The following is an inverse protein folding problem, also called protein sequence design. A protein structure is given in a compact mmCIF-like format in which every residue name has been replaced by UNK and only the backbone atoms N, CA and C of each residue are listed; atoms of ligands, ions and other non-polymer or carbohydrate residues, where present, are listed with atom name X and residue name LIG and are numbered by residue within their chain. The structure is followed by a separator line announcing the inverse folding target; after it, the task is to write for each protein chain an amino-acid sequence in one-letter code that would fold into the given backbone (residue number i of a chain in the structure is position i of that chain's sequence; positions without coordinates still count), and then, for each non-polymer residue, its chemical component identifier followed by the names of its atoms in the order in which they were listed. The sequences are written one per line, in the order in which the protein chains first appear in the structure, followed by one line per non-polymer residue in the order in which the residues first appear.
data_IF_166256395741
#
_entry.id   IF_166256395741
#
_cell.length_a   1.000
_cell.length_b   1.000
_cell.length_c   1.000
_cell.angle_alpha   90.00
_cell.angle_beta   90.00
_cell.angle_gamma   90.00
#
_symmetry.space_group_name_H-M   'P 1'
#
loop_
_entity.id
_entity.type
_entity.pdbx_description
1 polymer ?
#
# COMPACT_ATOMS: atom_id res chain seq x y z
N UNK A 1 -23.89 -23.86 -22.20
CA UNK A 1 -23.96 -25.01 -22.25
C UNK A 1 -22.39 -25.98 -23.53
N UNK A 2 -21.48 -26.08 -22.81
CA UNK A 2 -20.60 -27.14 -22.75
C UNK A 2 -19.23 -27.13 -21.57
N UNK A 3 -19.53 -27.73 -20.85
CA UNK A 3 -19.03 -28.37 -19.87
C UNK A 3 -18.06 -28.49 -20.71
N UNK A 4 -16.27 -28.70 -20.56
CA UNK A 4 -14.94 -29.37 -20.83
C UNK A 4 -14.61 -29.97 -19.47
N UNK A 5 -14.61 -31.60 -19.68
CA UNK A 5 -14.15 -32.45 -18.74
C UNK A 5 -12.69 -32.31 -19.03
N UNK A 6 -11.75 -32.38 -17.96
CA UNK A 6 -10.43 -33.18 -18.14
C UNK A 6 -10.30 -34.26 -17.43
N UNK A 7 -9.77 -35.59 -18.60
CA UNK A 7 -9.72 -36.97 -18.34
C UNK A 7 -8.65 -37.18 -17.33
N UNK A 8 -8.44 -37.76 -16.54
CA UNK A 8 -7.31 -38.41 -15.57
C UNK A 8 -6.66 -39.56 -16.19
N UNK A 9 -5.36 -39.30 -16.53
CA UNK A 9 -4.45 -40.44 -16.78
C UNK A 9 -3.44 -40.71 -15.53
N UNK A 10 -4.08 -41.73 -15.46
CA UNK A 10 -3.63 -42.97 -14.55
C UNK A 10 -2.14 -43.92 -15.04
N UNK A 11 -1.20 -43.49 -14.69
CA UNK A 11 0.51 -44.41 -14.98
C UNK A 11 0.75 -44.55 -14.64
N UNK A 12 0.67 -46.03 -13.58
CA UNK A 12 1.89 -46.98 -13.57
C UNK A 12 3.45 -47.28 -13.91
N UNK A 13 4.51 -46.68 -12.71
CA UNK A 13 5.32 -47.47 -13.67
C UNK A 13 7.02 -47.52 -12.78
N UNK A 14 6.96 -48.05 -11.94
CA UNK A 14 8.40 -48.37 -11.69
C UNK A 14 9.90 -48.31 -11.42
N UNK A 15 9.88 -48.58 -9.95
CA UNK A 15 11.21 -48.24 -9.22
C UNK A 15 12.41 -48.34 -9.69
N UNK A 16 13.82 -47.36 -9.22
CA UNK A 16 14.87 -47.03 -9.65
C UNK A 16 15.67 -46.32 -8.82
N UNK A 17 16.09 -47.06 -8.08
CA UNK A 17 17.15 -46.27 -7.32
C UNK A 17 18.33 -46.36 -7.63
N UNK A 18 19.00 -45.02 -7.88
CA UNK A 18 20.56 -44.19 -8.02
C UNK A 18 20.41 -42.89 -7.29
N UNK A 19 20.94 -42.84 -5.87
CA UNK A 19 20.82 -41.52 -5.48
C UNK A 19 22.18 -40.58 -6.01
N UNK A 20 21.97 -39.69 -6.27
CA UNK A 20 23.29 -38.25 -6.10
C UNK A 20 22.66 -37.20 -5.36
N UNK A 21 23.44 -37.14 -3.91
CA UNK A 21 23.07 -35.25 -3.17
C UNK A 21 23.29 -34.08 -4.15
N UNK A 22 22.51 -33.41 -4.00
CA UNK A 22 22.50 -32.13 -4.54
C UNK A 22 21.55 -31.79 -3.55
N UNK A 23 22.26 -30.88 -2.67
CA UNK A 23 21.88 -29.99 -1.96
C UNK A 23 21.86 -28.26 -3.00
N UNK A 24 20.34 -28.35 -3.03
CA UNK A 24 19.80 -27.16 -3.42
C UNK A 24 19.72 -25.69 -2.17
N UNK A 25 20.06 -24.83 -2.46
CA UNK A 25 20.40 -23.83 -1.28
C UNK A 25 19.01 -23.74 -0.56
N UNK A 26 18.85 -23.94 0.55
CA UNK A 26 18.43 -23.69 1.63
C UNK A 26 17.21 -22.60 1.35
N UNK A 27 16.18 -22.82 1.01
CA UNK A 27 14.47 -21.74 0.43
C UNK A 27 14.70 -21.97 2.00
N UNK A 28 14.50 -20.98 2.84
CA UNK A 28 14.09 -20.73 4.31
C UNK A 28 12.58 -21.32 4.20
N UNK A 29 11.94 -22.07 5.46
CA UNK A 29 10.79 -22.88 5.35
C UNK A 29 9.74 -21.73 5.31
N UNK A 30 8.52 -21.66 4.65
CA UNK A 30 7.95 -20.83 4.45
C UNK A 30 7.08 -20.84 5.74
N UNK A 31 7.14 -19.58 6.11
CA UNK A 31 6.66 -19.81 7.43
C UNK A 31 4.86 -20.51 7.36
N UNK A 32 4.59 -21.52 8.30
CA UNK A 32 2.89 -21.59 8.16
C UNK A 32 2.00 -20.93 8.73
N UNK A 33 0.96 -20.74 8.15
CA UNK A 33 -0.33 -19.85 9.13
C UNK A 33 -0.34 -20.83 10.38
N UNK A 34 -1.00 -20.30 11.50
CA UNK A 34 -1.26 -20.69 12.86
C UNK A 34 -3.03 -20.98 12.82
N UNK A 35 -3.81 -20.11 12.18
CA UNK A 35 -4.93 -20.62 11.78
C UNK A 35 -5.81 -20.52 12.90
N UNK A 36 -5.52 -19.76 14.23
CA UNK A 36 -6.19 -19.36 15.33
C UNK A 36 -6.91 -18.50 15.23
N UNK A 37 -6.42 -17.23 14.32
CA UNK A 37 -7.30 -16.44 14.17
C UNK A 37 -9.05 -16.07 13.43
N UNK A 38 -9.67 -15.44 14.32
CA UNK A 38 -11.50 -15.32 14.19
C UNK A 38 -11.55 -14.12 12.96
N UNK A 39 -11.84 -15.12 11.94
CA UNK A 39 -12.47 -13.83 10.32
C UNK A 39 -13.72 -14.02 10.57
N UNK A 40 -14.70 -12.59 10.07
CA UNK A 40 -15.54 -12.32 9.86
C UNK A 40 -15.66 -11.57 8.57
N UNK A 41 -16.71 -11.55 8.07
CA UNK A 41 -17.23 -11.15 7.18
C UNK A 41 -18.39 -9.14 7.48
N UNK A 42 -17.48 -7.78 7.60
CA UNK A 42 -18.54 -7.26 8.44
C UNK A 42 -19.47 -6.88 7.01
N UNK A 43 -18.50 -6.36 5.65
CA UNK A 43 -19.36 -5.84 4.51
C UNK A 43 -19.35 -6.68 3.51
N UNK A 44 -20.05 -6.60 2.29
CA UNK A 44 -19.80 -7.03 1.24
C UNK A 44 -20.14 -6.54 -0.13
N UNK A 45 -19.62 -7.07 -1.06
CA UNK A 45 -20.66 -6.14 -2.51
C UNK A 45 -19.73 -4.66 -2.42
N UNK A 46 -18.31 -4.48 -2.30
CA UNK A 46 -17.53 -3.47 -2.64
C UNK A 46 -16.91 -3.76 -4.02
N UNK A 47 -16.80 -2.76 -5.14
CA UNK A 47 -16.04 -2.84 -6.18
C UNK A 47 -14.39 -2.73 -6.21
N UNK A 48 -13.73 -3.59 -6.25
CA UNK A 48 -11.97 -3.00 -6.07
C UNK A 48 -11.66 -2.24 -5.08
N UNK A 49 -12.22 -2.38 -3.75
CA UNK A 49 -11.79 -1.17 -2.53
C UNK A 49 -10.24 -1.28 -2.39
N UNK A 50 -10.17 0.29 -3.01
CA UNK A 50 -8.20 0.37 -2.79
C UNK A 50 -7.79 0.90 -1.20
N UNK A 51 -8.46 1.65 -0.42
CA UNK A 51 -8.03 2.21 0.77
C UNK A 51 -9.22 2.23 1.49
N UNK A 52 -9.00 2.05 2.95
CA UNK A 52 -10.03 1.91 3.82
C UNK A 52 -9.58 2.83 4.82
N UNK A 53 -10.62 4.34 6.00
CA UNK A 53 -10.04 5.08 6.82
C UNK A 53 -10.98 4.68 7.57
N UNK A 54 -11.33 4.81 8.95
CA UNK A 54 -12.17 4.91 10.30
C UNK A 54 -12.24 6.67 10.55
N UNK A 55 -13.87 6.71 10.53
CA UNK A 55 -13.58 7.71 11.18
C UNK A 55 -14.22 8.08 12.53
N UNK A 56 -13.24 8.98 13.35
CA UNK A 56 -12.83 8.97 14.61
C UNK A 56 -13.93 9.06 15.86
N UNK A 57 -14.88 9.68 15.21
CA UNK A 57 -15.91 9.74 15.73
C UNK A 57 -17.42 9.26 15.75
N UNK A 58 -17.57 7.74 15.11
CA UNK A 58 -18.67 7.13 14.74
C UNK A 58 -18.59 5.81 14.09
N UNK A 59 -17.07 5.38 13.89
CA UNK A 59 -16.72 4.00 13.91
C UNK A 59 -17.41 3.36 12.55
N UNK A 60 -17.26 4.21 11.71
CA UNK A 60 -17.58 3.44 10.37
C UNK A 60 -16.56 4.15 9.43
N UNK A 61 -16.37 2.97 8.23
CA UNK A 61 -15.27 2.94 7.23
C UNK A 61 -15.59 3.72 6.10
N UNK A 62 -14.66 4.62 5.89
CA UNK A 62 -14.49 5.54 4.62
C UNK A 62 -13.82 5.01 3.65
N UNK A 63 -14.30 4.22 2.38
CA UNK A 63 -13.89 3.41 1.68
C UNK A 63 -14.01 3.65 -0.14
N UNK A 64 -12.89 4.03 -0.53
CA UNK A 64 -12.62 3.79 -2.07
C UNK A 64 -12.86 2.90 -2.81
N UNK A 65 -13.69 2.80 -3.47
CA UNK A 65 -14.00 1.58 -4.67
C UNK A 65 -13.22 2.29 -6.51
N UNK A 66 -12.42 1.56 -6.69
CA UNK A 66 -10.95 1.92 -7.46
C UNK A 66 -11.72 2.07 -8.87
N UNK A 67 -12.59 1.43 -9.30
CA UNK A 67 -12.37 0.85 -10.90
C UNK A 67 -13.97 1.63 -11.16
N UNK A 68 -14.68 1.72 -10.02
CA UNK A 68 -15.86 2.53 -10.36
C UNK A 68 -15.79 3.90 -10.00
N UNK A 69 -14.95 4.56 -9.43
CA UNK A 69 -14.79 5.93 -8.92
C UNK A 69 -15.47 6.21 -7.87
N UNK A 70 -16.14 5.21 -7.06
CA UNK A 70 -16.78 5.81 -5.89
C UNK A 70 -16.58 5.67 -4.26
N UNK A 71 -17.03 6.61 -3.95
CA UNK A 71 -16.43 6.43 -1.83
C UNK A 71 -17.49 6.14 -1.43
N UNK A 72 -17.60 4.98 -0.33
CA UNK A 72 -18.83 5.00 0.32
C UNK A 72 -18.15 4.93 1.70
N UNK A 73 -19.60 5.40 2.46
CA UNK A 73 -19.65 4.94 4.34
C UNK A 73 -19.89 3.38 4.41
N UNK A 74 -19.29 2.57 4.96
CA UNK A 74 -19.15 1.26 5.48
C UNK A 74 -19.60 1.33 6.91
N UNK A 75 -20.67 0.48 7.29
CA UNK A 75 -20.91 0.45 8.63
C UNK A 75 -21.04 -0.62 9.01
N UNK A 76 -19.58 -1.45 9.91
CA UNK A 76 -19.11 -2.43 10.38
C UNK A 76 -20.19 -3.28 11.17
N UNK A 77 -21.02 -2.82 11.88
CA UNK A 77 -21.86 -3.30 12.75
C UNK A 77 -23.30 -3.96 12.45
N UNK A 78 -23.52 -3.03 10.85
CA UNK A 78 -24.38 -3.78 10.34
C UNK A 78 -24.64 -4.53 8.93
N UNK A 79 -23.46 -3.77 8.66
CA UNK A 79 -22.95 -3.78 6.98
C UNK A 79 -23.61 -3.27 5.88
N UNK A 80 -24.20 -2.15 6.51
CA UNK A 80 -24.37 -1.24 5.39
C UNK A 80 -23.63 -0.63 4.68
N UNK A 81 -23.45 -0.05 3.25
CA UNK A 81 -22.62 0.57 2.02
C UNK A 81 -23.37 1.65 1.98
N UNK A 82 -23.35 2.69 1.94
CA UNK A 82 -23.94 4.09 1.98
C UNK A 82 -22.77 5.13 0.67
N UNK A 83 -23.22 4.71 -0.67
CA UNK A 83 -22.68 5.52 -1.72
C UNK A 83 -22.66 6.86 -1.43
N UNK A 84 -21.17 7.69 -1.52
CA UNK A 84 -21.17 9.17 -1.43
C UNK A 84 -21.32 9.68 -2.73
N UNK A 85 -22.12 10.61 -2.94
CA UNK A 85 -21.89 11.90 -3.90
C UNK A 85 -20.91 13.42 -4.38
N UNK A 86 -20.82 13.69 -5.05
CA UNK A 86 -19.66 14.82 -5.15
C UNK A 86 -18.27 14.34 -4.95
N UNK A 87 -18.37 13.29 -5.22
CA UNK A 87 -16.55 12.66 -5.35
C UNK A 87 -15.62 13.38 -7.37
N UNK A 88 -14.49 13.19 -7.07
CA UNK A 88 -13.79 14.46 -7.85
C UNK A 88 -14.21 12.61 -9.47
N UNK A 89 -13.89 13.36 -10.51
CA UNK A 89 -14.28 12.12 -11.78
C UNK A 89 -12.93 11.75 -12.00
N UNK A 90 -12.66 10.21 -12.23
CA UNK A 90 -11.54 9.63 -11.87
C UNK A 90 -11.12 8.98 -13.66
N UNK A 91 -10.12 9.09 -13.55
CA UNK A 91 -9.08 8.01 -14.96
C UNK A 91 -9.08 6.61 -14.27
N UNK A 92 -10.00 5.45 -14.47
CA UNK A 92 -10.27 4.36 -13.81
C UNK A 92 -8.94 2.91 -14.41
N UNK A 93 -8.14 3.71 -15.90
CA UNK A 93 -7.38 2.59 -16.76
C UNK A 93 -6.43 2.18 -16.21
N UNK A 94 -6.41 0.95 -16.47
CA UNK A 94 -5.13 0.42 -15.71
C UNK A 94 -4.88 -0.17 -14.20
N UNK A 95 -4.04 0.48 -13.63
CA UNK A 95 -3.99 0.43 -11.94
C UNK A 95 -4.31 1.69 -11.40
N UNK A 96 -5.11 2.94 -12.33
CA UNK A 96 -6.05 4.34 -11.92
C UNK A 96 -7.34 3.77 -11.77
N UNK A 97 -7.93 5.10 -10.90
CA UNK A 97 -9.42 4.91 -10.54
C UNK A 97 -9.39 6.27 -9.12
N UNK A 98 -9.96 5.63 -8.13
CA UNK A 98 -10.02 6.67 -7.01
C UNK A 98 -9.41 5.49 -6.38
N UNK A 99 -8.03 6.32 -5.55
CA UNK A 99 -7.11 5.41 -5.05
C UNK A 99 -7.31 5.40 -3.73
N UNK A 100 -6.55 6.61 -2.54
CA UNK A 100 -6.81 6.43 -1.12
C UNK A 100 -7.91 7.27 -0.30
N UNK A 101 -7.97 7.16 0.74
CA UNK A 101 -8.27 8.35 1.43
C UNK A 101 -7.83 8.72 2.74
N UNK A 102 -7.98 9.78 3.35
CA UNK A 102 -7.39 9.95 4.79
C UNK A 102 -8.16 10.42 5.05
N UNK A 103 -8.62 11.59 6.67
CA UNK A 103 -9.20 12.12 7.49
C UNK A 103 -8.39 13.02 7.91
N UNK A 104 -9.11 14.38 7.97
CA UNK A 104 -8.40 15.31 8.68
C UNK A 104 -7.58 15.21 10.10
N UNK A 105 -6.80 15.34 10.73
CA UNK A 105 -6.51 14.94 12.24
C UNK A 105 -7.46 15.94 13.00
N UNK A 106 -7.91 16.81 12.51
CA UNK A 106 -9.14 17.23 13.84
C UNK A 106 -10.21 16.87 13.52
N UNK A 107 -10.86 15.50 12.74
CA UNK A 107 -11.79 15.95 12.58
C UNK A 107 -12.84 14.87 13.87
N UNK A 108 -14.12 15.08 13.96
CA UNK A 108 -15.37 15.97 13.08
C UNK A 108 -15.11 17.38 12.92
N UNK A 109 -14.59 18.11 14.10
CA UNK A 109 -14.28 19.60 13.66
C UNK A 109 -14.17 20.27 12.27
N UNK A 110 -13.02 19.64 11.96
CA UNK A 110 -12.87 19.98 10.23
C UNK A 110 -13.03 18.54 9.53
N UNK A 111 -14.32 18.62 9.29
CA UNK A 111 -14.71 17.80 8.93
C UNK A 111 -14.17 16.96 6.82
N UNK A 112 -13.07 17.14 6.70
CA UNK A 112 -12.15 17.19 5.40
C UNK A 112 -11.64 15.61 4.81
N UNK A 113 -11.72 15.14 3.81
CA UNK A 113 -11.52 14.27 3.33
C UNK A 113 -10.64 14.26 2.57
N UNK A 114 -9.61 13.49 2.54
CA UNK A 114 -8.02 13.51 1.63
C UNK A 114 -8.08 12.33 0.19
N UNK A 115 -8.79 12.73 -0.92
CA UNK A 115 -8.63 11.78 -1.96
C UNK A 115 -7.45 11.63 -2.68
N UNK A 116 -6.98 10.50 -3.06
CA UNK A 116 -6.16 10.86 -3.98
C UNK A 116 -7.02 9.94 -5.16
N UNK A 117 -6.27 10.14 -6.95
CA UNK A 117 -6.61 9.70 -7.54
C UNK A 117 -6.27 10.19 -8.92
N UNK A 118 -6.19 9.22 -9.87
CA UNK A 118 -5.82 9.12 -11.59
C UNK A 118 -6.79 9.83 -12.43
N UNK A 119 -6.61 10.93 -12.91
CA UNK A 119 -7.66 11.94 -13.96
C UNK A 119 -6.55 12.58 -14.84
N UNK A 120 -7.29 12.45 -15.79
CA UNK A 120 -7.03 13.11 -17.62
C UNK A 120 -7.17 14.16 -17.48
N UNK A 121 -5.81 14.73 -18.57
CA UNK A 121 -5.81 16.00 -19.04
C UNK A 121 -6.64 16.22 -20.40
N UNK A 122 -7.02 17.10 -20.70
CA UNK A 122 -7.59 17.07 -22.27
C UNK A 122 -6.83 16.40 -23.55
N UNK A 123 -5.89 15.75 -23.02
CA UNK A 123 -5.06 15.22 -24.28
C UNK A 123 -5.10 13.68 -23.51
N UNK A 124 -5.70 13.69 -23.06
CA UNK A 124 -6.04 12.01 -22.18
C UNK A 124 -4.55 11.28 -21.62
N UNK A 125 -3.83 12.64 -21.12
CA UNK A 125 -2.37 11.81 -20.57
C UNK A 125 -3.16 12.14 -18.51
N UNK A 126 -2.74 11.29 -18.17
CA UNK A 126 -3.00 11.13 -16.55
C UNK A 126 -2.15 11.26 -15.80
N UNK A 127 -2.22 11.81 -14.36
CA UNK A 127 -1.54 11.52 -13.39
C UNK A 127 -2.11 11.42 -11.74
N UNK A 128 -1.25 11.24 -11.08
CA UNK A 128 -1.81 11.45 -9.44
C UNK A 128 -2.15 12.72 -9.00
N UNK A 129 -3.10 12.69 -8.61
CA UNK A 129 -3.93 14.10 -7.94
C UNK A 129 -4.51 13.71 -6.84
N UNK A 130 -4.49 14.89 -5.27
CA UNK A 130 -4.91 14.96 -4.37
C UNK A 130 -6.00 15.85 -4.24
N UNK A 131 -7.17 15.78 -4.07
CA UNK A 131 -8.35 16.53 -3.71
C UNK A 131 -8.66 16.66 -2.13
N UNK A 132 -9.45 17.16 -1.39
CA UNK A 132 -10.41 17.50 -0.42
C UNK A 132 -11.49 17.87 -0.80
N UNK A 133 -12.32 17.47 0.41
CA UNK A 133 -13.91 17.51 0.09
C UNK A 133 -14.17 17.86 1.72
N UNK A 134 -15.59 17.99 2.13
CA UNK A 134 -15.89 17.98 3.32
C UNK A 134 -17.13 16.97 3.10
N UNK A 135 -17.11 15.77 4.36
CA UNK A 135 -17.93 14.92 4.39
C UNK A 135 -19.59 15.43 4.98
N UNK A 136 -20.07 15.48 4.06
CA UNK A 136 -21.60 15.90 4.69
C UNK A 136 -22.76 14.51 5.02
N UNK A 137 -22.53 14.02 6.01
CA UNK A 137 -23.15 12.93 6.39
C UNK A 137 -24.65 12.40 6.00
N UNK A 138 -25.48 13.90 6.48
CA UNK A 138 -26.88 14.11 6.16
C UNK A 138 -27.52 14.21 4.80
N UNK A 139 -26.81 14.63 3.88
CA UNK A 139 -26.95 14.67 2.53
C UNK A 139 -26.22 13.27 1.70
N UNK A 140 -25.39 12.62 2.46
CA UNK A 140 -24.40 11.75 1.79
C UNK A 140 -23.55 11.70 0.41
N UNK A 141 -22.67 12.87 1.20
CA UNK A 141 -22.16 13.96 -0.14
C UNK A 141 -20.65 14.14 0.44
N UNK A 142 -19.56 14.22 -0.89
CA UNK A 142 -19.02 15.10 -0.27
C UNK A 142 -18.73 16.54 -1.04
N UNK A 143 -18.72 17.62 -0.30
CA UNK A 143 -18.79 18.81 -0.86
C UNK A 143 -17.55 19.75 -0.79
N UNK A 144 -17.87 21.38 -0.89
CA UNK A 144 -16.92 22.02 -1.37
C UNK A 144 -15.24 21.32 -1.76
N UNK A 145 -14.75 20.15 -2.91
CA UNK A 145 -14.02 19.81 -3.70
C UNK A 145 -13.42 20.92 -4.18
N UNK A 146 -12.16 20.52 -3.58
CA UNK A 146 -11.10 21.05 -4.24
C UNK A 146 -9.72 20.45 -4.78
N UNK A 147 -9.10 20.55 -5.85
CA UNK A 147 -7.89 19.74 -6.31
C UNK A 147 -6.93 20.69 -5.43
N UNK A 148 -6.28 20.08 -4.87
CA UNK A 148 -4.93 20.40 -3.97
C UNK A 148 -3.38 20.63 -5.09
N UNK A 149 -3.33 19.07 -5.27
CA UNK A 149 -2.33 19.36 -5.79
C UNK A 149 -2.30 18.26 -6.75
N UNK A 150 -1.10 18.37 -8.36
CA UNK A 150 -1.40 17.43 -9.77
C UNK A 150 0.00 17.17 -9.73
N UNK A 151 0.14 15.72 -9.67
CA UNK A 151 1.80 15.49 -10.06
C UNK A 151 2.13 15.52 -11.15
N UNK A 152 3.46 15.75 -11.81
CA UNK A 152 4.09 16.47 -12.91
C UNK A 152 5.04 15.50 -13.34
N UNK A 153 5.09 15.55 -15.08
CA UNK A 153 3.76 16.10 -15.49
C UNK A 153 3.16 15.02 -16.07
N UNK A 154 2.16 15.24 -16.99
CA UNK A 154 0.83 14.27 -16.98
C UNK A 154 1.19 13.44 -18.02
N UNK A 155 1.10 11.92 -18.04
CA UNK A 155 1.45 10.94 -19.43
C UNK A 155 0.78 10.02 -19.81
N UNK A 156 0.92 9.68 -20.83
CA UNK A 156 0.14 8.44 -21.83
C UNK A 156 0.60 6.94 -21.10
N UNK A 157 0.57 7.37 -19.69
CA UNK A 157 0.59 5.81 -19.10
C UNK A 157 -0.56 5.44 -17.52
N UNK A 158 -0.93 4.12 -17.65
CA UNK A 158 -1.81 3.87 -16.80
C UNK A 158 -1.87 2.99 -15.55
N UNK A 159 -0.33 2.75 -15.51
CA UNK A 159 0.31 2.47 -14.33
C UNK A 159 1.09 3.28 -13.35
N UNK A 160 1.61 2.46 -11.94
CA UNK A 160 2.73 2.84 -10.82
C UNK A 160 1.64 4.67 -10.42
N UNK A 161 0.91 4.75 -10.30
CA UNK A 161 0.16 5.93 -9.76
C UNK A 161 1.02 6.25 -8.03
N UNK A 162 1.34 5.48 -7.32
CA UNK A 162 1.70 5.25 -5.73
C UNK A 162 0.42 5.29 -5.45
N UNK A 163 0.06 6.81 -4.86
CA UNK A 163 -0.92 7.32 -4.61
C UNK A 163 -1.57 7.69 -2.83
N UNK A 164 -0.78 6.64 -1.89
CA UNK A 164 -0.85 6.74 -0.79
C UNK A 164 -1.13 7.48 0.13
N UNK A 165 -2.05 8.38 0.86
CA UNK A 165 -1.70 9.52 1.52
C UNK A 165 -1.70 9.57 2.48
N UNK A 166 -1.44 10.07 3.89
CA UNK A 166 -1.72 9.96 5.32
C UNK A 166 -1.02 11.50 6.02
N UNK A 167 -1.30 11.95 6.70
CA UNK A 167 -0.74 12.80 7.94
C UNK A 167 0.73 12.54 8.46
N UNK A 168 1.41 13.37 8.85
CA UNK A 168 2.45 13.10 9.39
C UNK A 168 2.34 13.67 11.13
N UNK A 169 3.17 13.17 11.64
CA UNK A 169 3.48 13.83 12.99
C UNK A 169 3.20 15.49 13.06
N UNK A 170 3.90 15.84 11.90
CA UNK A 170 3.78 17.25 11.83
C UNK A 170 2.47 18.07 11.49
N UNK A 171 1.41 17.24 11.21
CA UNK A 171 -0.06 17.91 10.59
C UNK A 171 -0.21 17.87 9.80
N UNK A 172 1.40 17.60 8.33
CA UNK A 172 0.94 17.42 6.80
C UNK A 172 0.80 16.89 6.26
N UNK A 173 0.85 16.37 5.09
CA UNK A 173 0.08 15.51 4.12
C UNK A 173 1.24 15.17 3.72
N UNK A 174 1.38 13.48 3.19
CA UNK A 174 1.96 12.92 2.96
C UNK A 174 1.75 11.97 1.86
N UNK A 175 2.14 11.93 0.54
CA UNK A 175 1.99 11.70 -0.48
C UNK A 175 2.98 10.86 -1.62
N UNK A 176 2.17 9.27 -1.54
CA UNK A 176 3.31 9.00 -2.18
C UNK A 176 3.31 9.07 -3.96
N UNK A 177 4.07 8.88 -4.88
CA UNK A 177 3.97 9.06 -6.43
C UNK A 177 4.54 8.17 -7.22
N UNK A 178 4.14 7.42 -7.79
CA UNK A 178 4.91 6.40 -8.78
C UNK A 178 5.48 6.95 -9.45
N UNK A 179 6.50 5.96 -10.12
CA UNK A 179 7.15 5.91 -11.68
C UNK A 179 6.44 5.64 -12.66
N UNK A 180 5.60 5.43 -12.68
CA UNK A 180 4.58 5.17 -14.18
C UNK A 180 5.06 4.41 -14.54
N UNK A 181 6.07 3.08 -14.63
CA UNK A 181 6.25 2.10 -15.10
C UNK A 181 7.18 2.45 -15.83
N UNK A 182 8.16 3.09 -16.19
CA UNK A 182 9.08 3.41 -16.63
C UNK A 182 10.29 2.17 -16.34
N UNK A 183 10.92 2.07 -17.45
CA UNK A 183 12.02 0.42 -17.60
C UNK A 183 13.45 1.36 -17.96
N UNK A 184 13.96 1.74 -17.70
CA UNK A 184 14.95 2.30 -17.99
C UNK A 184 15.95 2.73 -16.84
N UNK A 185 16.59 1.84 -16.18
CA UNK A 185 17.11 0.94 -15.10
C UNK A 185 17.95 1.93 -14.71
N UNK A 186 18.26 3.18 -15.26
CA UNK A 186 19.62 3.83 -14.56
C UNK A 186 19.76 5.14 -13.81
N UNK A 187 20.55 5.97 -13.89
CA UNK A 187 20.85 7.37 -13.16
C UNK A 187 19.84 7.90 -13.94
N UNK A 188 19.51 7.90 -15.31
CA UNK A 188 18.73 8.90 -15.53
C UNK A 188 16.87 8.47 -15.65
N UNK A 189 16.71 7.57 -14.93
CA UNK A 189 15.24 7.41 -14.54
C UNK A 189 14.37 8.75 -13.91
N UNK A 190 13.25 8.26 -14.22
CA UNK A 190 12.50 9.13 -13.85
C UNK A 190 12.35 9.51 -12.09
N UNK A 191 12.65 8.46 -11.22
CA UNK A 191 12.67 8.20 -9.75
C UNK A 191 13.86 9.29 -9.17
N UNK A 192 14.84 9.34 -10.32
CA UNK A 192 16.14 9.96 -10.02
C UNK A 192 16.34 11.36 -10.70
N UNK A 193 15.29 11.42 -11.56
CA UNK A 193 15.48 13.31 -11.75
C UNK A 193 13.94 13.69 -11.25
N UNK A 194 14.69 15.14 -10.17
CA UNK A 194 13.69 15.81 -9.32
C UNK A 194 13.05 16.49 -10.13
N UNK A 195 13.11 16.78 -11.27
CA UNK A 195 12.26 17.74 -12.24
C UNK A 195 11.33 17.62 -12.44
N UNK A 196 10.78 16.68 -12.46
CA UNK A 196 9.26 15.75 -11.99
C UNK A 196 8.73 14.72 -10.69
N UNK A 197 7.77 14.58 -10.67
CA UNK A 197 6.83 14.44 -9.20
C UNK A 197 7.09 12.94 -9.19
N UNK A 198 7.33 11.77 -9.79
CA UNK A 198 7.66 10.35 -10.35
C UNK A 198 8.71 9.60 -9.21
N UNK A 199 9.05 8.56 -8.36
CA UNK A 199 8.78 8.05 -7.43
C UNK A 199 9.42 8.82 -6.59
N UNK A 200 8.16 9.16 -6.26
CA UNK A 200 8.57 10.66 -4.63
C UNK A 200 7.61 10.35 -3.79
N UNK A 201 7.81 10.74 -2.80
CA UNK A 201 6.95 11.33 -1.51
C UNK A 201 7.19 12.81 -1.87
N UNK A 202 5.61 13.25 -1.88
CA UNK A 202 5.27 14.48 -1.95
C UNK A 202 5.37 15.06 -0.55
N UNK A 203 5.60 16.43 0.20
CA UNK A 203 5.05 16.92 1.36
C UNK A 203 4.15 18.18 1.04
N UNK A 204 2.79 18.53 1.41
CA UNK A 204 2.15 19.33 1.61
C UNK A 204 1.74 20.01 2.47
N UNK A 205 1.20 20.80 2.90
CA UNK A 205 0.26 21.91 4.30
C UNK A 205 -0.95 21.43 4.12
N UNK A 206 -2.07 21.24 4.48
CA UNK A 206 -3.40 20.42 4.24
C UNK A 206 -4.17 21.70 3.76
N UNK A 207 -3.81 23.14 3.13
CA UNK A 207 -4.77 23.44 2.02
C UNK A 207 -3.71 23.03 0.87
N UNK A 208 -2.81 22.49 0.35
CA UNK A 208 -2.19 21.77 -1.23
C UNK A 208 -1.08 22.79 -1.19
N UNK A 209 -0.70 23.96 -0.07
CA UNK A 209 0.77 24.70 -0.32
C UNK A 209 1.81 23.70 -0.22
N UNK A 210 2.82 24.12 -0.80
CA UNK A 210 4.43 23.32 -0.67
C UNK A 210 4.80 24.15 1.20
N UNK A 211 4.96 23.20 1.67
CA UNK A 211 5.98 23.85 2.93
C UNK A 211 7.23 24.57 2.67
N UNK A 212 7.58 25.43 3.66
CA UNK A 212 8.75 26.10 3.18
C UNK A 212 9.80 25.10 3.71
N UNK A 213 9.77 24.50 4.69
CA UNK A 213 10.47 23.27 5.48
C UNK A 213 10.99 22.45 4.30
N UNK A 214 10.15 22.03 3.35
CA UNK A 214 10.68 20.76 2.69
C UNK A 214 12.04 20.83 2.14
N UNK A 215 12.72 19.74 1.98
CA UNK A 215 14.03 19.68 1.24
C UNK A 215 14.65 20.27 0.86
N UNK A 216 13.94 20.93 -0.60
CA UNK A 216 14.28 21.43 -1.65
C UNK A 216 13.94 22.75 -2.51
N UNK A 217 13.01 23.35 -1.45
CA UNK A 217 12.23 24.55 -1.46
C UNK A 217 13.24 25.87 -2.39
N UNK A 218 14.50 26.06 -1.89
CA UNK A 218 15.73 26.70 -2.43
C UNK A 218 16.47 26.35 -3.36
N UNK A 219 16.46 24.83 -3.86
CA UNK A 219 16.64 24.24 -5.08
C UNK A 219 16.26 24.64 -6.39
N UNK A 220 17.46 25.06 -7.45
CA UNK A 220 16.67 25.50 -8.51
C UNK A 220 16.34 24.53 -9.69
N UNK A 221 14.94 23.99 -10.38
CA UNK A 221 14.88 23.09 -11.25
C UNK A 221 14.44 22.08 -10.53
N UNK A 222 14.00 21.93 -8.97
CA UNK A 222 13.68 20.67 -8.22
C UNK A 222 11.80 21.30 -8.23
N UNK A 223 11.66 20.21 -8.03
CA UNK A 223 9.83 20.45 -7.31
C UNK A 223 9.62 20.09 -6.07
N UNK A 224 9.71 21.60 -5.48
CA UNK A 224 9.72 22.15 -4.05
C UNK A 224 8.96 21.06 -3.33
N UNK A 225 7.64 20.50 -3.48
CA UNK A 225 6.99 19.31 -2.84
C UNK A 225 7.66 18.14 -2.68
N UNK A 226 8.65 17.95 -3.59
CA UNK A 226 9.15 16.40 -3.06
C UNK A 226 9.75 16.17 -1.59
N UNK A 227 9.74 15.52 -0.64
CA UNK A 227 9.92 15.20 0.42
C UNK A 227 11.44 14.24 0.65
N UNK A 228 11.25 13.02 -0.45
CA UNK A 228 12.16 11.94 -0.55
C UNK A 228 11.59 11.31 -1.83
N UNK A 229 12.74 10.63 -2.63
CA UNK A 229 12.70 9.95 -4.16
C UNK A 229 13.60 8.61 -4.05
N UNK A 230 13.50 8.41 -5.59
CA UNK A 230 14.03 7.28 -5.67
C UNK A 230 13.10 6.20 -5.33
N UNK A 231 12.14 5.98 -5.34
CA UNK A 231 10.71 5.25 -5.08
C UNK A 231 10.40 4.25 -6.44
N UNK A 232 9.58 3.33 -6.64
CA UNK A 232 9.18 2.86 -7.73
C UNK A 232 7.51 2.96 -7.53
N UNK A 233 6.62 2.11 -6.82
CA UNK A 233 5.39 2.08 -6.63
C UNK A 233 4.78 1.74 -5.40
N UNK A 234 4.78 2.92 -4.55
CA UNK A 234 4.88 2.82 -2.83
C UNK A 234 2.76 2.67 -2.70
N UNK A 235 2.33 1.34 -2.31
CA UNK A 235 1.43 1.57 -2.07
C UNK A 235 0.81 1.34 -0.44
N UNK A 236 1.65 1.33 0.27
CA UNK A 236 1.77 1.60 1.74
C UNK A 236 2.40 2.81 2.58
N UNK A 237 1.79 3.50 3.13
CA UNK A 237 2.38 4.52 4.12
C UNK A 237 1.57 4.57 5.68
N UNK A 238 2.23 4.77 6.49
CA UNK A 238 1.99 4.88 7.72
C UNK A 238 3.15 5.82 8.73
N UNK A 239 2.61 6.24 10.05
CA UNK A 239 3.50 6.40 10.91
C UNK A 239 3.28 5.68 11.84
N UNK A 240 4.63 5.24 12.48
CA UNK A 240 4.99 4.44 13.26
C UNK A 240 4.80 4.98 14.94
N UNK A 241 3.33 4.38 15.69
CA UNK A 241 3.00 4.88 16.89
C UNK A 241 3.92 5.69 17.76
N UNK A 242 5.19 5.15 18.02
CA UNK A 242 6.13 5.37 19.34
C UNK A 242 7.13 6.45 18.74
N UNK A 243 7.52 6.32 17.35
CA UNK A 243 8.86 7.09 17.11
C UNK A 243 8.13 8.51 16.29
N UNK A 244 7.13 8.15 15.27
CA UNK A 244 6.75 9.42 14.56
C UNK A 244 7.26 8.87 13.94
N UNK A 245 8.03 7.86 13.16
CA UNK A 245 8.92 7.66 11.48
C UNK A 245 7.49 7.29 10.75
N UNK A 246 7.72 7.71 9.52
CA UNK A 246 6.89 7.37 8.04
C UNK A 246 7.38 6.43 7.41
N UNK A 247 6.89 5.45 7.74
CA UNK A 247 7.24 4.13 7.14
C UNK A 247 6.24 3.64 5.34
N UNK A 248 6.71 3.47 4.34
CA UNK A 248 6.97 3.08 3.49
C UNK A 248 6.83 1.50 3.11
N UNK A 249 5.99 0.77 2.13
CA UNK A 249 5.87 -0.82 1.44
C UNK A 249 5.76 -0.15 0.10
N UNK A 250 6.95 -0.27 -0.75
CA UNK A 250 7.29 -0.56 -1.90
C UNK A 250 7.36 -1.49 -2.77
N UNK A 251 6.79 -1.49 -4.11
CA UNK A 251 6.69 -2.64 -5.08
C UNK A 251 8.16 -2.77 -5.71
N UNK A 252 8.76 -3.64 -5.70
CA UNK A 252 10.19 -3.87 -6.51
C UNK A 252 9.85 -4.59 -7.56
N UNK A 253 10.95 -4.92 -8.64
CA UNK A 253 10.44 -5.20 -10.13
C UNK A 253 10.11 -6.47 -10.47
N UNK A 254 10.61 -7.07 -10.06
CA UNK A 254 10.74 -8.60 -9.56
C UNK A 254 11.57 -8.92 -8.95
N UNK A 255 10.38 -9.25 -7.70
CA UNK A 255 10.98 -9.59 -6.30
C UNK A 255 11.50 -7.99 -5.76
N UNK A 256 12.30 -8.01 -4.76
CA UNK A 256 12.90 -7.28 -4.45
C UNK A 256 11.86 -5.75 -3.61
N UNK A 257 10.67 -6.34 -3.24
CA UNK A 257 9.31 -5.40 -2.65
C UNK A 257 10.31 -5.08 -1.35
N UNK A 258 9.87 -3.56 -0.94
CA UNK A 258 10.48 -3.31 0.64
C UNK A 258 10.01 -2.22 1.49
N UNK A 259 10.71 -2.52 2.81
CA UNK A 259 9.65 -1.75 3.58
C UNK A 259 10.91 -0.91 3.96
N UNK A 260 10.67 0.90 4.00
CA UNK A 260 11.31 1.64 4.21
C UNK A 260 10.97 2.45 5.09
N UNK A 261 11.88 3.34 5.58
CA UNK A 261 11.60 4.39 6.67
C UNK A 261 11.55 5.46 5.71
N UNK A 262 11.21 6.69 6.00
CA UNK A 262 11.32 7.76 4.79
C UNK A 262 12.46 9.25 5.65
N UNK A 263 13.53 9.75 4.93
CA UNK A 263 13.89 10.23 5.61
C UNK A 263 14.28 11.83 4.67
N UNK A 264 13.97 13.04 4.97
CA UNK A 264 13.98 14.23 4.53
C UNK A 264 15.10 14.10 3.33
N UNK A 265 14.86 14.74 2.03
CA UNK A 265 15.82 14.73 1.11
C UNK A 265 16.74 13.61 0.69
N UNK A 266 16.11 12.03 0.95
CA UNK A 266 16.65 11.74 1.01
C UNK A 266 16.28 10.69 -0.33
N UNK A 267 17.29 10.19 -0.68
CA UNK A 267 17.23 8.39 -2.38
C UNK A 267 16.92 7.32 -1.72
N UNK A 268 16.35 6.68 -1.58
CA UNK A 268 15.31 5.38 -1.13
C UNK A 268 16.07 4.60 -2.53
N UNK A 269 16.82 4.98 -3.73
CA UNK A 269 17.61 4.10 -4.27
C UNK A 269 17.03 3.56 -5.95
N UNK A 270 15.54 3.39 -6.34
CA UNK A 270 14.87 3.06 -7.54
C UNK A 270 15.00 3.54 -8.70
N UNK A 271 16.02 3.21 -9.55
CA UNK A 271 16.30 1.93 -9.60
C UNK A 271 17.82 1.59 -9.91
N UNK A 272 18.87 2.86 -8.84
CA UNK A 272 20.16 2.25 -8.97
C UNK A 272 20.29 2.01 -8.05
N UNK A 273 20.01 1.79 -7.14
CA UNK A 273 20.14 0.55 -6.03
C UNK A 273 18.56 0.07 -5.60
N UNK A 274 18.69 -2.00 -5.48
CA UNK A 274 17.77 -2.44 -5.37
C UNK A 274 17.95 -3.84 -5.06
N UNK A 275 17.59 -4.52 -4.23
CA UNK A 275 17.62 -5.81 -3.96
C UNK A 275 16.82 -6.74 -4.60
N UNK A 276 16.27 -6.34 -5.87
CA UNK A 276 15.43 -6.98 -6.31
C UNK A 276 15.84 -7.56 -7.96
N UNK A 277 15.07 -8.15 -8.73
CA UNK A 277 16.05 -8.24 -10.41
C UNK A 277 14.68 -7.81 -11.24
N UNK A 278 15.28 -8.12 -12.52
CA UNK A 278 14.65 -7.86 -13.57
C UNK A 278 13.60 -8.67 -14.13
N UNK A 279 12.30 -8.69 -14.74
CA UNK A 279 11.85 -9.41 -15.03
C UNK A 279 11.93 -10.41 -16.14
N UNK A 280 11.99 -11.88 -16.10
CA UNK A 280 12.15 -12.49 -16.68
C UNK A 280 13.37 -13.11 -16.86
N UNK A 281 14.38 -12.42 -15.88
CA UNK A 281 15.87 -13.20 -15.54
C UNK A 281 16.06 -12.82 -13.75
N UNK A 282 17.56 -13.09 -14.24
CA UNK A 282 17.79 -13.16 -12.71
C UNK A 282 18.80 -12.05 -12.43
N UNK A 283 19.26 -11.44 -13.74
CA UNK A 283 20.04 -9.88 -13.40
C UNK A 283 19.64 -8.86 -12.70
N UNK A 284 20.20 -8.47 -11.67
CA UNK A 284 19.99 -7.22 -10.69
C UNK A 284 19.43 -6.12 -10.90
N UNK A 285 18.57 -5.32 -10.35
CA UNK A 285 18.27 -3.93 -10.67
C UNK A 285 19.27 -3.08 -10.05
N UNK A 286 20.27 -2.23 -11.24
CA UNK A 286 20.88 -1.24 -10.01
C UNK A 286 22.35 -1.97 -9.32
N UNK A 287 22.69 -1.21 -8.46
CA UNK A 287 23.60 -1.79 -7.53
C UNK A 287 22.95 -2.28 -6.14
N UNK A 288 23.73 -3.18 -5.29
CA UNK A 288 22.93 -3.40 -3.92
C UNK A 288 23.07 -1.97 -2.79
N UNK A 289 21.63 -1.68 -2.46
CA UNK A 289 21.47 -0.75 -1.52
C UNK A 289 22.68 -0.47 -0.27
N UNK A 290 22.53 -1.44 0.22
CA UNK A 290 23.60 -1.82 1.41
C UNK A 290 25.77 -1.65 0.48
N UNK A 291 25.89 -1.65 -0.40
CA UNK A 291 27.28 -0.91 -0.90
C UNK A 291 26.94 0.25 -1.56
N UNK A 292 25.82 1.06 -1.17
CA UNK A 292 26.46 2.60 -2.31
C UNK A 292 25.77 3.71 -0.73
N UNK A 293 26.36 5.04 -0.15
CA UNK A 293 26.48 5.71 0.93
C UNK A 293 25.40 6.68 0.38
N UNK A 294 25.30 7.10 -1.26
CA UNK A 294 23.94 7.80 -1.61
C UNK A 294 22.33 7.28 -1.57
N UNK A 295 22.57 6.38 -1.15
CA UNK A 295 20.63 5.95 -0.68
C UNK A 295 20.92 5.00 0.52
N UNK A 296 19.37 5.33 0.96
CA UNK A 296 18.70 4.94 2.49
C UNK A 296 18.71 3.49 2.18
N UNK A 297 19.22 2.70 3.05
CA UNK A 297 18.50 1.11 2.89
C UNK A 297 17.30 1.02 3.42
N UNK A 298 16.34 0.06 2.70
CA UNK A 298 15.93 -0.11 3.11
C UNK A 298 15.68 -1.06 4.79
N UNK A 299 14.95 -1.22 5.71
CA UNK A 299 14.81 -1.71 7.03
C UNK A 299 14.10 -3.20 6.45
N UNK A 300 13.46 -3.70 5.69
CA UNK A 300 13.50 -5.12 5.40
C UNK A 300 13.25 -5.38 3.68
N UNK A 301 13.36 -6.11 3.19
CA UNK A 301 13.42 -6.36 1.49
C UNK A 301 13.36 -7.96 0.96
N UNK A 302 12.09 -8.04 0.09
CA UNK A 302 12.50 -9.51 -0.60
C UNK A 302 13.21 -9.67 -1.53
N UNK A 303 14.63 -10.30 -1.25
CA UNK A 303 15.60 -10.51 -2.05
C UNK A 303 15.23 -11.26 -3.91
N UNK A 304 15.99 -11.31 -4.91
CA UNK A 304 15.30 -12.09 -6.13
C UNK A 304 15.45 -12.99 -6.16
N UNK A 305 14.53 -13.83 -5.93
CA UNK A 305 14.29 -15.41 -6.38
C UNK A 305 13.29 -16.40 -4.83
N UNK A 306 13.07 -15.34 -4.28
CA UNK A 306 12.35 -15.08 -2.69
C UNK A 306 11.09 -15.64 -3.60
N UNK A 307 10.50 -15.31 -4.62
CA UNK A 307 8.94 -14.75 -5.00
C UNK A 307 8.23 -13.62 -4.54
N UNK A 308 8.71 -12.75 -3.81
CA UNK A 308 8.30 -11.71 -3.62
C UNK A 308 7.25 -11.22 -2.81
N UNK A 309 6.95 -9.99 -2.29
CA UNK A 309 5.77 -9.61 -1.47
C UNK A 309 4.99 -8.19 -2.02
N UNK A 310 4.20 -8.47 -3.09
CA UNK A 310 3.73 -7.14 -3.71
C UNK A 310 3.26 -6.43 -2.68
N UNK A 311 3.36 -5.50 -2.30
CA UNK A 311 2.71 -5.12 -0.72
C UNK A 311 1.40 -4.15 -1.37
N UNK A 312 0.75 -4.09 -0.39
CA UNK A 312 -0.21 -2.72 -0.33
C UNK A 312 -0.45 -2.12 0.80
N UNK A 313 -1.51 -1.43 1.26
CA UNK A 313 -1.66 -0.75 2.77
C UNK A 313 -1.35 -1.59 3.83
N UNK A 314 -1.02 -0.70 4.43
CA UNK A 314 -0.50 -1.02 6.11
C UNK A 314 -0.86 0.15 7.15
N UNK A 315 -0.40 -0.86 8.50
CA UNK A 315 -0.76 -0.39 9.36
C UNK A 315 -0.21 -0.95 10.85
N UNK A 316 0.44 0.09 11.37
CA UNK A 316 1.05 -0.75 13.07
C UNK A 316 -0.23 -0.76 14.06
N UNK A 317 -0.33 -2.23 14.50
CA UNK A 317 -1.27 -1.97 15.24
C UNK A 317 -1.43 -1.36 16.57
N UNK A 318 -3.00 -0.44 16.64
CA UNK A 318 -2.79 -0.01 17.33
C UNK A 318 -4.46 -0.48 18.74
N UNK A 319 -4.07 -1.55 18.28
CA UNK A 319 -5.61 -2.39 19.16
C UNK A 319 -4.96 -2.86 20.59
N UNK A 320 -5.95 -3.05 21.13
CA UNK A 320 -6.06 -3.57 22.43
C UNK A 320 -5.12 -4.96 23.21
N UNK A 321 -5.16 -5.81 22.15
CA UNK A 321 -4.73 -7.24 22.32
C UNK A 321 -3.23 -7.09 22.19
N UNK A 322 -2.59 -7.55 23.46
CA UNK A 322 -1.25 -7.62 24.02
C UNK A 322 -0.21 -8.70 22.99
N UNK A 323 -0.56 -9.34 22.32
CA UNK A 323 0.44 -10.12 21.54
C UNK A 323 0.71 -9.38 20.18
N UNK A 324 -0.27 -8.21 19.90
CA UNK A 324 -0.14 -7.72 18.32
C UNK A 324 0.44 -6.25 18.83
N UNK A 325 0.71 -6.17 19.89
CA UNK A 325 1.51 -4.55 19.97
C UNK A 325 2.32 -4.37 19.44
N UNK A 326 2.44 -2.99 18.33
CA UNK A 326 4.02 -3.10 17.70
C UNK A 326 4.58 -3.57 16.84
N UNK A 327 3.42 -4.59 16.32
CA UNK A 327 3.34 -5.65 15.40
C UNK A 327 3.13 -4.54 13.91
N UNK A 328 3.53 -4.35 12.64
CA UNK A 328 3.21 -3.85 11.13
C UNK A 328 2.42 -5.03 10.78
N UNK A 329 1.29 -4.88 9.82
CA UNK A 329 0.63 -5.58 9.13
C UNK A 329 0.19 -5.18 7.78
N UNK A 330 0.55 -5.41 7.13
CA UNK A 330 1.10 -5.44 5.77
C UNK A 330 -0.03 -5.80 4.63
N UNK A 331 -0.61 -5.53 3.83
CA UNK A 331 -1.63 -6.41 2.80
C UNK A 331 -0.41 -6.88 1.60
N UNK A 332 -0.44 -8.26 1.58
CA UNK A 332 -0.13 -9.24 0.11
C UNK A 332 -0.74 -9.22 -0.62
N UNK A 333 -0.56 -8.54 -1.85
CA UNK A 333 -1.70 -8.70 -3.42
C UNK A 333 -1.72 -9.67 -4.05
N UNK A 334 -0.62 -10.37 -4.05
CA UNK A 334 -0.50 -11.83 -5.11
C UNK A 334 0.00 -12.81 -4.26
N UNK A 335 0.58 -13.05 -3.01
CA UNK A 335 0.71 -13.68 -1.93
C UNK A 335 -0.91 -13.92 -1.22
N UNK A 336 -2.07 -13.15 -1.25
CA UNK A 336 -3.04 -13.50 -1.26
C UNK A 336 -3.17 -13.79 0.23
N UNK A 337 -2.93 -12.65 1.55
CA UNK A 337 -2.42 -13.34 2.98
C UNK A 337 -2.34 -11.80 3.28
N UNK A 338 -2.24 -11.50 5.01
CA UNK A 338 -2.07 -10.35 5.17
C UNK A 338 -0.63 -10.48 6.37
N UNK A 339 0.46 -10.17 5.60
CA UNK A 339 1.58 -10.38 6.34
C UNK A 339 1.65 -9.53 7.94
N UNK A 340 2.75 -10.24 8.65
CA UNK A 340 2.92 -9.71 10.19
C UNK A 340 4.03 -9.91 10.48
N UNK A 341 4.77 -8.48 10.50
CA UNK A 341 5.80 -8.09 10.96
C UNK A 341 5.99 -7.50 12.62
N UNK A 342 6.84 -8.31 13.07
CA UNK A 342 7.77 -8.20 14.47
C UNK A 342 8.49 -6.79 14.16
N UNK A 343 8.34 -5.60 15.09
CA UNK A 343 9.26 -4.36 14.87
C UNK A 343 9.93 -4.05 16.75
N UNK A 344 11.12 -4.37 16.19
CA UNK A 344 11.91 -3.53 17.32
C UNK A 344 12.65 -2.53 17.05
N UNK A 345 12.76 -1.36 17.52
CA UNK A 345 13.19 0.07 16.70
C UNK A 345 13.31 -0.09 15.30
N UNK A 346 14.32 -0.62 14.24
CA UNK A 346 14.60 -0.68 12.85
C UNK A 346 14.64 -2.07 12.80
N UNK A 347 14.90 -3.27 13.26
CA UNK A 347 14.90 -4.41 13.29
C UNK A 347 13.20 -4.89 12.88
N UNK A 348 12.82 -5.48 12.01
CA UNK A 348 11.87 -5.84 11.33
C UNK A 348 12.05 -7.57 10.81
N UNK A 349 11.20 -8.28 11.13
CA UNK A 349 11.26 -9.93 11.50
C UNK A 349 9.34 -10.47 10.54
N UNK A 350 9.71 -11.12 9.55
CA UNK A 350 8.42 -11.52 9.55
C UNK A 350 7.90 -12.71 9.91
N UNK A 351 6.62 -13.13 10.73
CA UNK A 351 5.88 -13.72 11.82
C UNK A 351 5.15 -14.59 10.90
N UNK A 352 4.36 -14.80 11.60
CA UNK A 352 3.22 -15.82 10.90
C UNK A 352 2.19 -15.17 10.30
N UNK A 353 2.01 -15.00 9.13
CA UNK A 353 0.46 -14.73 7.85
C UNK A 353 -0.50 -14.69 8.30
N UNK A 354 -1.66 -14.00 8.70
CA UNK A 354 -3.14 -14.35 8.55
C UNK A 354 -3.42 -14.52 7.43
N UNK A 355 -4.68 -14.98 7.84
CA UNK A 355 -5.46 -15.62 6.65
C UNK A 355 -5.30 -15.78 4.95
N UNK A 356 -4.22 -16.91 5.31
CA UNK A 356 -3.05 -17.39 4.37
C UNK A 356 -3.90 -18.51 3.35
N UNK A 357 -4.78 -19.31 4.04
CA UNK A 357 -5.80 -20.25 3.83
C UNK A 357 -7.09 -19.99 2.96
N UNK A 358 -7.22 -18.74 2.73
CA UNK A 358 -8.43 -17.84 2.05
C UNK A 358 -8.69 -17.37 0.94
N UNK A 359 -6.77 -17.19 0.23
CA UNK A 359 -6.65 -16.64 -1.41
C UNK A 359 -7.40 -15.43 -1.74
N UNK A 360 -7.30 -14.43 -0.53
CA UNK A 360 -7.65 -13.30 -0.68
C UNK A 360 -6.09 -12.44 -1.14
N UNK A 361 -6.60 -11.65 -2.11
CA UNK A 361 -5.78 -10.28 -2.01
C UNK A 361 -6.36 -9.48 -1.33
N UNK A 362 -4.94 -9.28 -0.68
CA UNK A 362 -4.94 -8.48 0.81
C UNK A 362 -4.98 -6.44 -0.16
N UNK A 363 -5.66 -5.09 0.08
CA UNK A 363 -5.42 -4.56 -0.18
C UNK A 363 -5.21 -3.46 0.46
N UNK A 364 -5.69 -3.64 1.54
CA UNK A 364 -5.46 -2.87 2.84
C UNK A 364 -5.71 -3.16 4.31
N UNK A 365 -5.69 -2.26 5.33
CA UNK A 365 -5.97 -2.87 6.42
C UNK A 365 -5.57 -1.85 7.32
N UNK A 366 -6.57 -1.74 8.23
CA UNK A 366 -6.89 -0.53 9.44
C UNK A 366 -7.07 -1.55 10.78
N UNK A 367 -6.09 -0.62 11.61
CA UNK A 367 -6.26 -1.23 13.44
C UNK A 367 -7.09 0.42 14.25
N UNK A 368 -8.24 0.05 14.31
CA UNK A 368 -9.03 1.07 14.93
C UNK A 368 -8.36 1.17 16.57
N UNK A 369 -7.94 2.16 17.56
CA UNK A 369 -7.53 1.89 18.77
C UNK A 369 -8.22 1.41 19.73
N UNK A 370 -9.39 1.51 19.58
CA UNK A 370 -10.64 0.77 20.38
C UNK A 370 -10.94 -0.78 20.53
N UNK A 371 -10.78 -1.28 19.88
CA UNK A 371 -10.97 -2.64 19.95
C UNK A 371 -9.80 -3.42 19.23
N UNK A 372 -10.08 -4.71 19.64
CA UNK A 372 -8.41 -5.81 19.60
C UNK A 372 -8.41 -6.52 17.87
N UNK A 373 -9.21 -5.67 17.14
CA UNK A 373 -9.45 -6.69 15.63
C UNK A 373 -8.79 -5.47 14.49
N UNK A 374 -8.38 -5.85 13.93
CA UNK A 374 -8.16 -5.68 12.12
C UNK A 374 -9.38 -5.76 11.37
N UNK A 375 -9.02 -4.35 11.02
CA UNK A 375 -10.19 -4.66 9.26
C UNK A 375 -9.10 -4.52 8.14
N UNK A 376 -9.92 -5.45 7.18
CA UNK A 376 -9.50 -5.69 5.73
C UNK A 376 -9.71 -5.61 4.50
N UNK A 377 -9.86 -5.12 3.70
CA UNK A 377 -10.49 -4.98 2.65
C UNK A 377 -9.47 -5.93 1.60
N UNK A 378 -10.43 -6.25 0.52
CA UNK A 378 -9.98 -7.21 -0.48
C UNK A 378 -10.14 -6.77 -1.32
N UNK A 379 -9.32 -6.97 -2.68
CA UNK A 379 -8.84 -6.50 -4.04
C UNK A 379 -9.67 -7.41 -4.72
N UNK A 380 -10.96 -7.47 -5.04
CA UNK A 380 -12.10 -8.35 -5.96
C UNK A 380 -13.32 -7.71 -6.29
N UNK A 381 -13.81 -8.42 -7.60
CA UNK A 381 -15.41 -7.83 -7.62
C UNK A 381 -16.59 -7.88 -6.81
N UNK A 382 -17.37 -7.24 -6.22
CA UNK A 382 -18.10 -7.64 -4.98
C UNK A 382 -17.34 -8.31 -3.69
N UNK A 383 -15.77 -7.49 -3.06
CA UNK A 383 -15.33 -8.05 -2.21
C UNK A 383 -15.83 -7.45 -0.82
N UNK A 384 -15.40 -8.64 0.01
CA UNK A 384 -15.43 -8.23 1.30
C UNK A 384 -14.74 -7.29 2.46
N UNK A 385 -14.98 -6.63 3.34
CA UNK A 385 -14.38 -5.93 4.28
C UNK A 385 -14.27 -6.91 5.63
N UNK A 386 -13.65 -7.59 5.78
CA UNK A 386 -12.79 -8.64 6.79
C UNK A 386 -13.08 -7.63 8.54
N UNK A 387 -13.27 -8.75 9.35
CA UNK A 387 -12.77 -7.97 10.89
C UNK A 387 -11.80 -9.68 11.02
N UNK A 388 -10.55 -9.53 11.95
CA UNK A 388 -9.87 -10.31 11.68
C UNK A 388 -9.39 -10.00 13.63
N UNK A 389 -9.54 -11.11 14.47
CA UNK A 389 -9.64 -10.96 15.76
C UNK A 389 -8.73 -11.80 16.22
N UNK A 390 -7.64 -11.67 16.80
CA UNK A 390 -6.56 -12.54 17.42
C UNK A 390 -7.65 -13.89 17.83
N UNK A 391 -6.37 -15.21 17.90
CA UNK A 391 -7.11 -16.52 17.92
C UNK A 391 -7.20 -16.49 19.63
N UNK A 392 -8.27 -16.84 20.06
CA UNK A 392 -8.12 -16.89 21.76
C UNK A 392 -7.26 -18.10 22.48
N UNK A 393 -5.84 -17.17 23.61
CA UNK A 393 -5.15 -18.41 23.80
C UNK A 393 -6.06 -19.49 24.57
N UNK A 394 -5.16 -20.49 24.09
CA UNK A 394 -6.08 -22.15 25.07
C UNK A 394 -5.17 -21.81 26.18
N UNK A 395 -6.37 -21.31 27.02
CA UNK A 395 -6.16 -21.66 28.52
C UNK A 395 -5.87 -22.92 28.99
N UNK A 396 -4.46 -23.52 28.89
CA UNK A 396 -4.27 -24.71 29.33
C UNK A 396 -4.43 -24.79 31.29
N UNK A 397 -4.93 -24.96 31.65
CA UNK A 397 -5.44 -25.79 32.89
C UNK A 397 -4.70 -26.73 33.27
#
# INVERSE_FOLDING_TARGET
MQRRQYLSVAGLGVVGLAGCLGLGPDSEPAIEPTGDERVETVADGLNHPWSMTVLPDDFRFVVTERDVGRLSLVDPENGDITPLSGVPEVDAEGQGGLLDVAVHPEFPTEPWLYLTYSAANNDGETTTHIARGRLNRDDESVTDVEVLYRAQPFLDRSNHYGSRVTFGPDERLYMTVGDRQFRDFGPDHVSQDLTNDFGTVLRLEPDGSVPDANPFVDEPDVREAIYCYGLRNAQGLTVHPETDELWVSDHGERDGDELVILEAGANHGWPIAHYGCRYGTDAPVGDRPDEREDVVDPVYYWECGTGGFPPAGMTFYEGTHPDWQGDLFVGNLAGQYLGRFAVDDREVEEIEPLVADEDWRVRDVVSPPETDALFVAVDADAAPILRIEPGQESSTE
#
